data_IF_730248612896
#
_entry.id   IF_730248612896
#
_cell.length_a   1.000
_cell.length_b   1.000
_cell.length_c   1.000
_cell.angle_alpha   90.00
_cell.angle_beta   90.00
_cell.angle_gamma   90.00
#
_symmetry.space_group_name_H-M   'P 1'
#
loop_
_entity.id
_entity.type
_entity.pdbx_description
1 polymer ?
#
# COMPACT_ATOMS: atom_id res chain seq x y z
N UNK A 1 32.32 -3.78 -8.76
CA UNK A 1 31.40 -3.15 -9.76
C UNK A 1 29.95 -2.78 -8.92
N UNK A 2 29.86 -1.46 -8.43
CA UNK A 2 29.06 -0.76 -7.42
C UNK A 2 28.27 0.21 -7.83
N UNK A 3 28.44 0.61 -9.51
CA UNK A 3 27.55 1.38 -10.23
C UNK A 3 26.99 0.74 -11.13
N UNK A 4 26.64 -0.52 -11.45
CA UNK A 4 26.08 -1.06 -12.95
C UNK A 4 24.65 -0.73 -12.47
N UNK A 5 24.06 0.27 -13.81
CA UNK A 5 22.69 0.26 -13.41
C UNK A 5 22.13 -0.48 -15.08
N UNK A 6 21.75 -1.68 -15.23
CA UNK A 6 20.92 -2.17 -15.78
C UNK A 6 20.16 -1.35 -17.25
N UNK A 7 20.87 -1.34 -18.32
CA UNK A 7 19.73 -0.99 -19.37
C UNK A 7 18.54 -0.85 -19.47
N UNK A 8 17.54 0.13 -19.14
CA UNK A 8 16.24 0.28 -19.41
C UNK A 8 15.66 -0.69 -19.99
N UNK A 9 14.52 -1.26 -19.50
CA UNK A 9 13.73 -2.84 -19.79
C UNK A 9 14.67 -3.94 -19.72
N UNK A 10 15.79 -3.79 -19.36
CA UNK A 10 16.77 -5.37 -19.28
C UNK A 10 15.84 -5.95 -17.56
N UNK A 11 15.15 -5.81 -16.74
CA UNK A 11 15.04 -5.77 -15.84
C UNK A 11 13.30 -6.66 -16.39
N UNK A 12 12.63 -5.83 -17.31
CA UNK A 12 11.37 -6.33 -17.91
C UNK A 12 11.58 -7.72 -18.35
N UNK A 13 12.56 -7.59 -19.75
CA UNK A 13 13.07 -8.41 -20.20
C UNK A 13 13.39 -10.37 -19.64
N UNK A 14 14.27 -9.42 -18.67
CA UNK A 14 14.40 -10.39 -17.43
C UNK A 14 13.28 -11.38 -16.57
N UNK A 15 12.42 -10.45 -16.06
CA UNK A 15 11.29 -10.83 -16.00
C UNK A 15 10.21 -11.50 -16.44
N UNK A 16 10.38 -11.41 -17.78
CA UNK A 16 9.71 -12.18 -18.81
C UNK A 16 10.10 -13.69 -19.46
N UNK A 17 11.36 -13.60 -19.42
CA UNK A 17 12.10 -15.06 -19.87
C UNK A 17 12.03 -15.79 -18.45
N UNK A 18 12.49 -15.24 -17.44
CA UNK A 18 12.41 -16.08 -16.36
C UNK A 18 11.16 -16.91 -15.70
N UNK A 19 9.78 -16.77 -16.72
CA UNK A 19 8.96 -17.44 -16.11
C UNK A 19 9.03 -18.80 -17.13
N UNK A 20 9.81 -18.60 -18.50
CA UNK A 20 10.27 -19.65 -18.95
C UNK A 20 11.63 -20.76 -18.53
N UNK A 21 12.55 -19.90 -18.08
CA UNK A 21 13.34 -20.52 -17.85
C UNK A 21 14.10 -20.00 -16.29
N UNK A 22 13.47 -20.60 -15.48
CA UNK A 22 13.94 -19.92 -14.20
C UNK A 22 15.21 -20.82 -13.36
N UNK A 23 15.36 -21.51 -13.72
CA UNK A 23 17.27 -21.77 -13.75
C UNK A 23 17.77 -21.63 -14.86
N UNK A 24 17.47 -20.68 -15.51
CA UNK A 24 18.99 -19.69 -16.48
C UNK A 24 19.24 -18.80 -15.48
N UNK A 25 18.20 -18.09 -14.30
CA UNK A 25 18.61 -16.97 -13.78
C UNK A 25 19.55 -17.47 -12.11
N UNK A 26 20.11 -17.13 -12.27
CA UNK A 26 21.01 -17.51 -10.92
C UNK A 26 21.04 -16.65 -9.90
N UNK A 27 20.94 -17.17 -8.70
CA UNK A 27 19.46 -16.23 -7.45
C UNK A 27 21.01 -15.53 -6.70
N UNK A 28 22.00 -15.82 -6.73
CA UNK A 28 23.22 -15.24 -5.86
C UNK A 28 22.92 -13.37 -6.76
N UNK A 29 23.26 -13.77 -8.13
CA UNK A 29 22.85 -12.02 -9.06
C UNK A 29 21.51 -11.80 -8.20
N UNK A 30 20.43 -12.44 -8.42
CA UNK A 30 19.17 -11.77 -7.88
C UNK A 30 19.23 -11.29 -6.28
N UNK A 31 19.93 -11.70 -5.60
CA UNK A 31 20.03 -11.56 -4.10
C UNK A 31 20.85 -9.98 -4.04
N UNK A 32 22.26 -10.45 -4.90
CA UNK A 32 23.30 -9.06 -4.74
C UNK A 32 22.12 -7.95 -5.77
N UNK A 33 21.46 -8.02 -6.51
CA UNK A 33 20.77 -6.76 -6.95
C UNK A 33 19.72 -6.45 -6.31
N UNK A 34 18.87 -7.12 -5.41
CA UNK A 34 18.24 -6.61 -4.60
C UNK A 34 18.81 -6.02 -3.29
N UNK A 35 19.92 -6.23 -2.76
CA UNK A 35 20.71 -5.37 -1.61
C UNK A 35 21.15 -4.64 -2.50
N UNK A 36 21.73 -4.30 -3.47
CA UNK A 36 22.27 -2.57 -4.39
C UNK A 36 21.49 -1.76 -4.37
N UNK A 37 19.69 -2.19 -5.15
CA UNK A 37 18.85 -1.34 -5.16
C UNK A 37 18.04 -1.02 -3.86
N UNK A 38 18.39 -1.98 -2.63
CA UNK A 38 17.42 -1.20 -1.77
C UNK A 38 18.41 -0.57 -0.84
N UNK A 39 19.78 -0.62 -0.98
CA UNK A 39 20.86 0.50 -0.01
C UNK A 39 20.68 1.95 -0.75
N UNK A 40 20.51 1.85 -2.33
CA UNK A 40 20.09 3.24 -2.73
C UNK A 40 19.30 4.11 -2.61
N UNK A 41 17.96 3.70 -1.52
CA UNK A 41 17.05 4.29 -2.13
C UNK A 41 17.08 5.79 -0.64
N UNK A 42 17.98 5.01 0.65
CA UNK A 42 18.08 5.89 1.34
C UNK A 42 18.40 7.21 1.59
N UNK A 43 18.57 7.56 0.11
CA UNK A 43 19.14 8.98 -0.37
C UNK A 43 18.01 9.59 -0.98
N UNK A 44 16.97 9.49 -1.25
CA UNK A 44 15.76 9.88 -1.81
C UNK A 44 14.70 10.34 -1.35
N UNK A 45 14.68 11.38 -1.00
CA UNK A 45 13.12 11.83 -0.38
C UNK A 45 11.60 11.64 -1.36
N UNK A 46 10.62 10.71 -1.04
CA UNK A 46 9.27 10.95 -1.89
C UNK A 46 8.71 11.94 -1.58
N UNK A 47 8.41 12.65 -3.11
CA UNK A 47 7.46 13.50 -3.25
C UNK A 47 6.00 13.04 -3.88
N UNK A 48 4.74 13.10 -2.92
CA UNK A 48 3.33 12.29 -3.68
C UNK A 48 3.30 13.01 -4.70
N UNK A 49 2.70 12.25 -6.05
CA UNK A 49 2.18 12.88 -6.89
C UNK A 49 1.23 13.85 -6.80
N UNK A 50 0.58 13.72 -5.85
CA UNK A 50 -1.02 14.60 -5.65
C UNK A 50 -0.84 16.06 -5.36
N UNK A 51 0.19 16.25 -4.68
CA UNK A 51 0.23 17.63 -4.43
C UNK A 51 0.44 18.61 -5.27
N UNK A 52 0.11 18.27 -6.68
CA UNK A 52 0.15 19.65 -7.80
C UNK A 52 -1.51 19.84 -8.16
N UNK A 53 -2.02 20.76 -7.44
CA UNK A 53 -3.20 21.33 -8.07
C UNK A 53 -2.48 23.25 -7.92
N UNK A 54 -2.60 23.33 -9.06
CA UNK A 54 -1.89 24.88 -9.56
C UNK A 54 -0.28 25.43 -9.68
N UNK A 55 0.00 25.05 -10.92
CA UNK A 55 0.89 25.80 -11.99
C UNK A 55 0.91 25.61 -13.46
N UNK A 56 0.50 26.38 -14.40
CA UNK A 56 0.58 26.06 -15.70
C UNK A 56 2.12 26.18 -15.62
N UNK A 57 2.24 25.91 -17.03
CA UNK A 57 3.52 25.75 -18.12
C UNK A 57 4.87 25.13 -17.59
N UNK A 58 5.01 24.04 -18.89
CA UNK A 58 6.36 24.02 -19.04
C UNK A 58 7.07 22.79 -18.25
N UNK A 59 7.30 21.85 -18.35
CA UNK A 59 8.51 20.48 -18.07
C UNK A 59 7.66 19.24 -17.80
N UNK A 60 7.63 18.44 -19.67
CA UNK A 60 7.13 17.42 -20.06
C UNK A 60 8.47 16.26 -20.04
N UNK A 61 9.47 16.90 -19.63
CA UNK A 61 10.82 15.41 -19.38
C UNK A 61 12.02 15.57 -18.26
N UNK A 62 10.99 16.16 -16.79
CA UNK A 62 11.37 15.64 -15.96
C UNK A 62 10.54 14.57 -14.78
N UNK A 63 9.49 14.23 -15.04
CA UNK A 63 8.67 13.18 -14.35
C UNK A 63 9.03 11.93 -14.77
N UNK A 64 9.33 11.59 -15.85
CA UNK A 64 9.90 10.32 -15.86
C UNK A 64 10.60 9.53 -15.45
N UNK A 65 11.83 9.99 -15.15
CA UNK A 65 13.32 9.35 -14.11
C UNK A 65 12.91 9.00 -12.75
N UNK A 66 11.77 9.42 -12.05
CA UNK A 66 11.34 9.78 -10.34
C UNK A 66 11.09 8.26 -10.44
N UNK A 67 10.04 7.35 -11.49
CA UNK A 67 9.21 6.41 -11.30
C UNK A 67 10.33 5.00 -11.87
N UNK A 68 10.98 5.30 -12.80
CA UNK A 68 11.72 3.78 -14.02
C UNK A 68 12.08 3.00 -12.33
N UNK A 69 12.75 3.45 -11.55
CA UNK A 69 13.71 2.87 -10.71
C UNK A 69 12.64 1.68 -9.87
N UNK A 70 11.54 2.22 -9.59
CA UNK A 70 10.65 2.10 -9.03
C UNK A 70 10.03 0.34 -9.78
N UNK A 71 9.77 0.58 -11.47
CA UNK A 71 9.51 -0.59 -12.58
C UNK A 71 10.39 -1.22 -12.42
N UNK A 72 11.82 -0.84 -12.39
CA UNK A 72 12.66 -2.22 -12.16
C UNK A 72 12.71 -2.83 -11.05
N UNK A 73 12.21 -2.59 -10.02
CA UNK A 73 12.46 -3.33 -8.46
C UNK A 73 11.06 -4.26 -8.64
N UNK A 74 9.88 -3.63 -9.31
CA UNK A 74 8.80 -4.82 -9.47
C UNK A 74 9.30 -5.70 -10.51
N UNK A 75 9.98 -5.87 -11.49
CA UNK A 75 10.14 -6.38 -12.74
C UNK A 75 11.54 -7.57 -11.90
N UNK A 76 12.61 -6.89 -10.65
CA UNK A 76 13.43 -7.61 -10.12
C UNK A 76 12.49 -8.56 -9.26
N UNK A 77 11.80 -7.91 -8.48
CA UNK A 77 10.79 -8.63 -7.45
C UNK A 77 9.90 -10.05 -8.37
N UNK A 78 9.50 -9.95 -9.47
CA UNK A 78 8.68 -10.78 -10.42
C UNK A 78 9.64 -11.69 -10.73
N UNK A 79 11.08 -11.48 -11.31
CA UNK A 79 12.03 -12.51 -11.46
C UNK A 79 12.65 -13.47 -10.08
N UNK A 80 12.61 -12.49 -9.30
CA UNK A 80 12.74 -13.44 -7.87
C UNK A 80 11.95 -14.13 -7.59
N UNK A 81 10.25 -14.10 -7.72
CA UNK A 81 9.15 -14.84 -7.62
C UNK A 81 8.90 -15.96 -8.40
N UNK A 82 9.24 -15.61 -9.63
CA UNK A 82 9.39 -17.00 -10.68
C UNK A 82 10.71 -17.63 -10.25
N UNK A 83 11.53 -17.63 -10.43
CA UNK A 83 12.89 -18.50 -9.77
C UNK A 83 12.72 -18.36 -8.68
N UNK A 84 11.81 -18.34 -7.86
CA UNK A 84 11.90 -18.98 -6.12
C UNK A 84 11.68 -20.13 -6.58
N UNK A 85 10.17 -20.89 -7.13
CA UNK A 85 10.45 -22.62 -7.35
C UNK A 85 11.49 -23.28 -7.54
N UNK A 86 12.92 -22.63 -8.22
CA UNK A 86 13.86 -23.37 -8.23
C UNK A 86 15.30 -23.34 -6.96
N UNK A 87 14.87 -22.88 -6.29
CA UNK A 87 15.76 -21.97 -5.29
C UNK A 87 16.14 -23.46 -4.22
N UNK A 88 16.96 -23.67 -4.05
CA UNK A 88 17.22 -23.98 -2.75
C UNK A 88 16.66 -23.74 -0.99
N UNK A 89 16.53 -24.72 -0.45
CA UNK A 89 15.43 -24.14 0.74
C UNK A 89 16.49 -22.91 1.48
N UNK A 90 18.00 -22.84 1.85
CA UNK A 90 18.37 -21.73 2.76
C UNK A 90 18.82 -20.55 1.82
N UNK A 91 18.69 -20.49 0.49
CA UNK A 91 18.62 -19.15 -0.06
C UNK A 91 17.46 -18.39 -0.23
N UNK A 92 16.31 -19.68 -0.32
CA UNK A 92 14.95 -19.11 -0.96
C UNK A 92 14.74 -18.65 1.04
N UNK A 93 14.90 -19.14 2.17
CA UNK A 93 14.47 -19.10 3.60
C UNK A 93 15.48 -17.19 3.83
N UNK A 94 16.44 -16.79 3.35
CA UNK A 94 17.64 -15.56 3.39
C UNK A 94 16.61 -14.29 2.77
N UNK A 95 16.36 -14.98 1.29
CA UNK A 95 15.51 -14.04 0.23
C UNK A 95 13.93 -13.97 1.08
N UNK A 96 13.50 -14.73 1.61
CA UNK A 96 12.07 -14.71 2.17
C UNK A 96 12.78 -14.01 3.54
N UNK A 97 12.99 -13.90 4.65
CA UNK A 97 13.32 -13.04 5.64
C UNK A 97 13.62 -11.70 5.19
N UNK A 98 14.70 -11.23 4.07
CA UNK A 98 15.06 -10.11 3.58
C UNK A 98 14.18 -9.22 2.93
N UNK A 99 13.15 -9.84 2.41
CA UNK A 99 11.70 -9.41 1.71
C UNK A 99 10.81 -8.99 3.26
N UNK A 100 10.69 -9.99 4.43
CA UNK A 100 10.11 -9.80 5.19
C UNK A 100 10.40 -8.29 5.56
N UNK A 101 11.52 -8.46 6.06
CA UNK A 101 12.03 -7.58 6.92
C UNK A 101 12.42 -5.95 6.03
N UNK A 102 12.16 -6.04 4.64
CA UNK A 102 11.95 -4.72 3.86
C UNK A 102 10.69 -4.46 3.97
N UNK A 103 9.32 -5.26 4.11
CA UNK A 103 7.63 -4.58 4.21
C UNK A 103 7.61 -4.41 5.25
N UNK A 104 7.84 -4.89 6.60
CA UNK A 104 7.83 -4.39 7.83
C UNK A 104 8.29 -2.81 7.62
N UNK A 105 9.14 -2.54 6.80
CA UNK A 105 9.53 -0.66 7.36
C UNK A 105 8.14 0.19 6.60
N UNK A 106 7.49 -0.31 5.48
CA UNK A 106 6.44 0.29 5.12
C UNK A 106 6.48 1.54 4.76
N UNK A 107 7.85 1.30 3.69
CA UNK A 107 8.48 2.97 3.18
C UNK A 107 8.28 2.57 1.54
N UNK A 108 8.24 1.19 1.08
CA UNK A 108 7.92 1.00 -0.35
C UNK A 108 7.38 1.86 -1.15
N UNK A 109 7.60 1.92 -2.49
CA UNK A 109 6.25 2.99 -3.37
C UNK A 109 5.53 1.97 -3.71
N UNK A 110 4.32 2.32 -3.27
CA UNK A 110 2.94 1.83 -3.71
C UNK A 110 3.31 0.65 -5.09
N UNK A 111 3.79 1.05 -6.11
CA UNK A 111 4.02 0.26 -7.17
C UNK A 111 4.57 -1.02 -7.26
N UNK A 112 5.57 -0.87 -6.40
CA UNK A 112 6.21 -2.64 -5.52
C UNK A 112 5.98 -2.87 -5.01
N UNK A 113 4.70 -2.40 -3.79
CA UNK A 113 4.04 -3.69 -2.72
C UNK A 113 3.38 -4.89 -3.45
N UNK A 114 2.80 -5.29 -4.56
CA UNK A 114 2.11 -6.05 -5.16
C UNK A 114 3.37 -7.11 -5.27
N UNK A 115 4.70 -6.98 -6.18
CA UNK A 115 5.45 -7.62 -6.61
C UNK A 115 5.89 -8.09 -5.03
N UNK A 116 6.53 -7.09 -4.66
CA UNK A 116 7.27 -7.69 -3.01
C UNK A 116 6.36 -8.79 -2.13
N UNK A 117 5.16 -8.62 -2.08
CA UNK A 117 4.03 -9.31 -1.16
C UNK A 117 3.95 -10.63 -2.00
N UNK A 118 4.39 -10.53 -3.11
CA UNK A 118 3.84 -11.76 -4.37
C UNK A 118 4.97 -12.72 -4.48
N UNK A 119 6.47 -11.93 -3.99
CA UNK A 119 7.36 -12.72 -4.07
C UNK A 119 7.92 -13.53 -2.67
N UNK A 120 7.41 -12.41 -2.01
CA UNK A 120 7.36 -13.01 -0.51
C UNK A 120 6.90 -14.69 0.04
N UNK A 121 5.46 -14.42 -0.55
CA UNK A 121 4.79 -15.43 -0.67
C UNK A 121 5.37 -16.46 -1.34
N UNK A 122 5.66 -16.68 -2.36
CA UNK A 122 6.33 -17.44 -3.26
C UNK A 122 7.53 -17.94 -2.56
N UNK A 123 8.68 -17.27 -1.99
CA UNK A 123 9.80 -17.39 -1.19
C UNK A 123 9.49 -18.23 0.13
N UNK A 124 8.41 -17.83 1.29
CA UNK A 124 7.81 -18.62 2.27
C UNK A 124 7.45 -19.92 1.57
N UNK A 125 6.39 -20.02 0.73
CA UNK A 125 5.86 -21.44 0.26
C UNK A 125 7.48 -22.29 -0.04
N UNK A 126 8.36 -21.80 -1.19
CA UNK A 126 9.53 -22.54 -1.23
C UNK A 126 10.15 -23.02 -0.18
N UNK A 127 10.75 -22.27 0.95
CA UNK A 127 11.50 -22.69 1.85
C UNK A 127 11.08 -23.78 2.35
N UNK A 128 9.85 -23.88 2.30
CA UNK A 128 9.00 -25.16 3.24
C UNK A 128 9.46 -26.63 2.93
N UNK A 129 9.12 -27.82 3.46
CA UNK A 129 8.95 -28.84 3.65
C UNK A 129 7.88 -29.83 2.89
N UNK A 130 7.05 -28.84 3.20
CA UNK A 130 5.54 -29.47 2.53
C UNK A 130 4.52 -28.46 2.69
N UNK A 131 3.90 -29.08 1.77
CA UNK A 131 2.83 -27.77 1.20
C UNK A 131 2.02 -27.74 2.90
N UNK A 132 1.61 -28.18 3.76
CA UNK A 132 1.39 -27.72 5.19
C UNK A 132 1.69 -26.80 5.68
N UNK A 133 3.06 -27.28 5.62
CA UNK A 133 4.16 -25.86 6.38
C UNK A 133 4.25 -24.66 5.55
N UNK A 134 4.30 -25.01 4.39
CA UNK A 134 4.53 -23.75 2.91
C UNK A 134 3.22 -23.12 3.50
N UNK A 135 1.89 -23.15 3.70
CA UNK A 135 1.10 -22.60 4.17
C UNK A 135 0.71 -21.78 5.38
N UNK A 136 1.46 -22.35 6.73
CA UNK A 136 1.67 -22.00 7.60
C UNK A 136 2.09 -21.03 7.88
N UNK A 137 3.52 -21.37 7.02
CA UNK A 137 4.76 -19.88 6.95
C UNK A 137 4.10 -18.97 6.26
N UNK A 138 3.19 -19.00 4.89
CA UNK A 138 2.18 -18.29 4.37
C UNK A 138 1.82 -16.60 5.68
N UNK A 139 0.85 -17.76 6.14
CA UNK A 139 -0.18 -17.23 7.16
C UNK A 139 0.53 -16.64 8.75
N UNK A 140 1.72 -17.03 8.68
CA UNK A 140 2.58 -16.68 9.77
C UNK A 140 2.94 -15.30 9.44
N UNK A 141 3.76 -15.23 7.93
CA UNK A 141 4.33 -13.89 7.43
C UNK A 141 3.36 -12.75 7.63
N UNK A 142 2.03 -13.18 6.79
CA UNK A 142 0.81 -12.34 6.81
C UNK A 142 0.36 -11.54 7.71
N UNK A 143 0.23 -12.39 8.68
CA UNK A 143 -0.35 -12.04 10.42
C UNK A 143 0.75 -11.11 10.38
N UNK A 144 2.31 -11.56 10.46
CA UNK A 144 3.53 -10.45 11.06
C UNK A 144 3.11 -9.18 10.43
N UNK A 145 2.82 -9.01 9.13
CA UNK A 145 2.59 -8.01 8.63
C UNK A 145 1.63 -7.25 8.28
N UNK A 146 0.55 -8.09 8.82
CA UNK A 146 -0.94 -7.30 9.09
C UNK A 146 -0.85 -6.41 10.26
N UNK A 147 -0.35 -7.51 11.27
CA UNK A 147 -0.13 -6.90 12.80
C UNK A 147 0.86 -4.96 12.88
N UNK A 148 2.29 -5.65 12.01
CA UNK A 148 2.76 -4.27 12.09
C UNK A 148 2.26 -2.88 11.03
N UNK A 149 1.08 -3.42 10.07
CA UNK A 149 0.39 -2.36 9.08
C UNK A 149 -0.65 -2.05 10.09
N UNK A 150 -1.51 -2.71 10.99
CA UNK A 150 -2.47 -2.37 11.60
C UNK A 150 -1.58 -1.04 12.92
N UNK A 151 -0.96 -1.87 13.40
CA UNK A 151 0.05 -0.82 14.37
C UNK A 151 0.15 1.06 13.88
N UNK A 152 1.03 0.83 12.16
CA UNK A 152 1.08 2.12 11.83
C UNK A 152 -0.33 3.24 11.83
N UNK A 153 -1.42 2.26 11.43
CA UNK A 153 -2.40 3.30 11.30
C UNK A 153 -3.58 3.44 12.33
N UNK A 154 -3.09 2.91 13.15
CA UNK A 154 -4.19 3.14 14.96
C UNK A 154 -3.13 4.18 15.30
N UNK A 155 -1.77 3.97 15.01
CA UNK A 155 -0.54 5.06 15.46
C UNK A 155 -1.15 6.50 14.53
N UNK A 156 -1.29 6.58 13.46
CA UNK A 156 -1.92 7.54 12.04
C UNK A 156 -3.03 8.14 12.83
N UNK A 157 -4.33 6.87 12.89
CA UNK A 157 -5.66 7.63 13.36
C UNK A 157 -5.52 8.73 14.72
N UNK A 158 -5.18 7.61 15.67
CA UNK A 158 -4.89 8.26 17.05
C UNK A 158 -4.19 9.44 16.75
N UNK A 159 -2.70 10.34 16.51
CA UNK A 159 -2.15 10.95 16.05
C UNK A 159 -2.82 12.70 15.36
N UNK A 160 -4.17 12.23 14.56
CA UNK A 160 -4.78 12.80 13.60
C UNK A 160 -5.67 13.06 15.24
N UNK A 161 -6.77 12.43 15.74
CA UNK A 161 -7.60 12.82 16.40
C UNK A 161 -6.98 14.25 17.67
N UNK A 162 -5.93 13.57 18.19
CA UNK A 162 -5.17 14.57 18.90
C UNK A 162 -4.71 16.01 18.51
N UNK A 163 -4.60 15.85 17.07
CA UNK A 163 -4.11 17.37 16.92
C UNK A 163 -5.52 18.14 16.30
N UNK A 164 -6.36 17.29 16.27
CA UNK A 164 -7.87 18.70 15.95
C UNK A 164 -8.30 18.44 17.62
N UNK A 165 -8.00 17.99 18.67
CA UNK A 165 -8.65 18.09 20.02
C UNK A 165 -7.46 19.43 20.79
N UNK A 166 -6.36 19.32 20.18
CA UNK A 166 -5.24 20.76 20.29
C UNK A 166 -5.56 22.08 19.42
N UNK A 167 -6.11 21.97 18.47
CA UNK A 167 -6.69 23.06 17.65
C UNK A 167 -7.50 24.25 18.29
N UNK A 168 -8.55 23.34 18.99
CA UNK A 168 -9.75 23.29 19.76
C UNK A 168 -9.44 24.57 20.71
N UNK A 169 -8.22 24.43 21.37
CA UNK A 169 -7.57 25.59 22.55
C UNK A 169 -6.92 26.60 22.24
N UNK A 170 -8.19 27.81 22.59
CA UNK A 170 -7.34 29.00 21.89
C UNK A 170 -5.81 29.49 22.30
N UNK A 171 -4.74 29.24 21.70
CA UNK A 171 -3.66 29.61 21.96
C UNK A 171 -3.27 30.67 21.13
N UNK A 172 -2.07 31.73 21.49
CA UNK A 172 -1.60 32.18 19.90
C UNK A 172 -0.71 31.50 19.66
N UNK A 173 -0.27 31.36 18.58
CA UNK A 173 0.50 30.93 17.37
C UNK A 173 2.18 31.33 17.90
N UNK A 174 2.92 30.95 18.31
CA UNK A 174 4.15 31.29 18.65
C UNK A 174 5.16 30.99 17.53
N UNK A 175 5.13 31.86 16.68
CA UNK A 175 6.38 32.11 15.52
C UNK A 175 7.69 31.58 15.96
N UNK A 176 7.66 30.36 16.05
CA UNK A 176 8.77 29.22 15.83
C UNK A 176 9.39 28.49 15.02
N UNK A 177 10.58 28.03 14.52
CA UNK A 177 11.30 27.57 13.52
C UNK A 177 10.67 25.88 13.71
N UNK A 178 9.75 25.50 14.47
CA UNK A 178 8.88 24.05 14.30
C UNK A 178 7.72 24.22 13.28
N UNK A 179 7.48 24.73 12.76
CA UNK A 179 6.25 24.67 11.83
C UNK A 179 7.34 23.82 10.34
N UNK A 180 8.09 23.53 10.12
CA UNK A 180 8.69 22.85 9.07
C UNK A 180 8.66 21.55 9.43
N UNK A 181 9.81 20.76 10.32
CA UNK A 181 9.83 20.23 10.90
C UNK A 181 8.88 19.28 11.41
N UNK A 182 7.26 19.62 12.27
CA UNK A 182 6.16 19.33 12.11
C UNK A 182 5.98 18.56 11.15
N UNK A 183 5.50 19.84 9.74
CA UNK A 183 5.02 19.07 8.50
C UNK A 183 6.16 17.88 7.80
N UNK A 184 7.11 17.83 8.07
CA UNK A 184 8.25 16.73 7.45
C UNK A 184 7.64 15.64 8.23
N UNK A 185 7.66 15.40 9.53
CA UNK A 185 6.90 14.58 10.29
C UNK A 185 5.82 13.82 9.81
N UNK A 186 4.59 14.76 9.98
CA UNK A 186 3.03 14.71 9.36
C UNK A 186 3.39 14.02 7.92
N UNK A 187 3.89 14.24 6.64
CA UNK A 187 4.11 13.83 5.73
C UNK A 187 4.87 12.37 5.63
N UNK A 188 5.80 11.90 6.39
CA UNK A 188 6.37 10.53 6.17
C UNK A 188 5.33 9.77 7.51
N UNK A 189 5.10 10.19 8.37
CA UNK A 189 3.98 9.34 8.84
C UNK A 189 2.73 9.25 7.84
N UNK A 190 1.87 10.28 7.18
CA UNK A 190 1.10 9.87 6.19
C UNK A 190 1.23 8.70 4.90
N UNK A 191 2.82 9.32 4.56
CA UNK A 191 3.34 8.13 3.70
C UNK A 191 3.54 6.79 4.53
N UNK A 192 3.89 6.92 5.46
CA UNK A 192 3.66 5.39 6.13
C UNK A 192 2.76 4.93 6.08
N UNK A 193 1.57 5.09 6.19
CA UNK A 193 0.69 5.25 6.55
C UNK A 193 -0.38 4.60 5.35
N UNK A 194 0.01 5.20 4.05
CA UNK A 194 -0.59 4.78 3.21
C UNK A 194 -0.21 3.32 2.53
N UNK A 195 1.15 3.56 2.62
CA UNK A 195 1.99 2.22 2.47
C UNK A 195 1.31 0.89 3.54
N UNK A 196 1.25 1.19 4.38
CA UNK A 196 0.40 0.31 5.19
C UNK A 196 -1.00 -0.26 4.77
N UNK A 197 -1.77 0.82 4.68
CA UNK A 197 -3.20 0.52 4.19
C UNK A 197 -3.03 -0.14 3.00
N UNK A 198 -2.07 -0.02 1.67
CA UNK A 198 -1.86 -0.42 0.42
C UNK A 198 -1.54 -1.68 0.54
N UNK A 199 -0.25 -2.42 1.53
CA UNK A 199 0.11 -3.39 2.25
C UNK A 199 -0.92 -4.41 2.22
N UNK A 200 -1.63 -3.93 3.45
CA UNK A 200 -2.94 -4.46 4.13
C UNK A 200 -3.91 -5.27 2.47
N UNK A 201 -4.52 -4.53 1.41
CA UNK A 201 -5.18 -4.52 0.52
C UNK A 201 -4.28 -5.57 -0.65
N UNK A 202 -2.94 -5.69 -0.55
CA UNK A 202 -1.97 -6.31 -0.92
C UNK A 202 -2.37 -7.82 -0.88
N UNK A 203 -2.10 -8.06 0.81
CA UNK A 203 -2.36 -9.33 1.60
C UNK A 203 -3.54 -9.75 1.01
N UNK A 204 -4.50 -9.18 1.57
CA UNK A 204 -6.16 -9.51 1.04
C UNK A 204 -6.17 -10.50 -0.48
N UNK A 205 -5.53 -9.70 -0.95
CA UNK A 205 -5.23 -10.48 -2.32
C UNK A 205 -4.89 -11.52 -2.64
N UNK A 206 -3.26 -11.41 -2.24
CA UNK A 206 -1.89 -12.27 -2.15
C UNK A 206 -2.56 -13.81 -1.60
N UNK A 207 -3.38 -13.17 -0.36
CA UNK A 207 -3.64 -14.92 0.97
C UNK A 207 -5.43 -14.66 1.17
N UNK A 208 -5.88 -14.88 0.88
CA UNK A 208 -7.13 -14.92 0.86
C UNK A 208 -8.29 -15.68 1.92
N UNK A 209 -7.13 -16.59 2.42
CA UNK A 209 -7.49 -17.54 3.32
C UNK A 209 -7.15 -16.96 5.11
N UNK A 210 -6.57 -15.65 5.04
CA UNK A 210 -5.81 -14.98 5.92
C UNK A 210 -7.18 -14.25 6.55
N UNK A 211 -7.34 -14.67 8.18
CA UNK A 211 -8.04 -13.62 8.96
C UNK A 211 -7.98 -12.77 8.45
N UNK A 212 -8.60 -11.42 8.10
CA UNK A 212 -8.91 -9.92 8.60
C UNK A 212 -9.72 -8.90 9.13
N UNK A 213 -10.13 -10.11 10.37
CA UNK A 213 -10.99 -9.58 11.22
C UNK A 213 -10.92 -8.69 11.93
N UNK A 214 -9.46 -8.36 12.28
CA UNK A 214 -8.88 -7.37 13.01
C UNK A 214 -8.87 -6.22 12.32
N UNK A 215 -8.84 -5.55 10.88
CA UNK A 215 -8.39 -4.73 10.04
C UNK A 215 -9.90 -3.99 9.53
N UNK A 216 -10.75 -5.04 9.67
CA UNK A 216 -12.06 -4.49 9.37
C UNK A 216 -12.52 -3.28 9.86
N UNK A 217 -13.01 -3.19 11.42
CA UNK A 217 -12.84 -1.76 12.09
C UNK A 217 -12.08 -0.78 11.83
N UNK A 218 -10.36 -0.65 11.78
CA UNK A 218 -9.62 -0.23 11.54
C UNK A 218 -10.47 0.73 10.09
N UNK A 219 -10.33 0.03 9.26
CA UNK A 219 -10.91 0.34 7.82
C UNK A 219 -12.19 0.89 7.95
N UNK A 220 -13.00 0.88 8.81
CA UNK A 220 -14.73 1.11 8.89
C UNK A 220 -14.40 2.81 10.05
N UNK A 221 -13.39 2.73 10.81
CA UNK A 221 -13.16 4.00 11.06
C UNK A 221 -12.74 4.92 10.06
N UNK A 222 -11.91 4.56 8.81
CA UNK A 222 -11.17 5.28 7.84
C UNK A 222 -12.29 5.92 7.07
N UNK A 223 -13.35 5.12 6.21
CA UNK A 223 -14.40 5.26 5.54
C UNK A 223 -15.36 6.18 5.80
N UNK A 224 -15.56 5.58 7.41
CA UNK A 224 -16.66 6.70 8.08
C UNK A 224 -15.99 8.06 8.73
N UNK A 225 -14.94 8.57 8.30
CA UNK A 225 -14.27 9.77 8.97
C UNK A 225 -14.24 10.95 7.55
N UNK A 226 -15.25 10.54 6.67
CA UNK A 226 -15.27 11.68 5.38
C UNK A 226 -16.55 12.84 5.51
N UNK A 227 -17.22 11.91 6.71
CA UNK A 227 -18.39 12.86 7.48
C UNK A 227 -18.38 14.41 7.78
N UNK A 228 -19.03 14.72 6.26
CA UNK A 228 -19.14 16.47 6.82
C UNK A 228 -19.88 16.81 5.83
N UNK A 229 -21.42 17.04 5.97
CA UNK A 229 -22.36 17.80 5.71
C UNK A 229 -23.99 18.28 6.19
N UNK A 230 -24.24 19.81 5.77
CA UNK A 230 -23.64 20.47 4.97
C UNK A 230 -23.22 22.15 5.36
N UNK A 231 -22.84 22.67 4.81
CA UNK A 231 -22.76 24.29 4.84
C UNK A 231 -23.82 24.66 5.08
N UNK A 232 -24.41 24.94 6.50
CA UNK A 232 -25.09 26.24 6.57
C UNK A 232 -24.43 27.09 7.84
N UNK A 233 -23.89 28.08 7.86
CA UNK A 233 -23.50 29.48 8.43
C UNK A 233 -22.34 29.27 9.78
N UNK A 234 -21.00 30.03 9.07
CA UNK A 234 -20.68 30.77 9.60
C UNK A 234 -20.20 30.53 11.05
N UNK A 235 -19.21 29.51 11.69
CA UNK A 235 -18.38 30.22 12.38
C UNK A 235 -17.15 28.80 12.67
N UNK A 236 -15.88 29.56 13.11
CA UNK A 236 -14.72 28.76 12.98
C UNK A 236 -14.32 27.92 13.70
N UNK A 237 -13.95 26.93 13.74
CA UNK A 237 -13.68 25.48 14.55
C UNK A 237 -14.55 24.29 13.98
N UNK A 238 -14.11 24.06 12.60
CA UNK A 238 -14.98 22.73 12.23
C UNK A 238 -13.76 21.93 11.85
N UNK A 239 -13.33 20.89 12.58
CA UNK A 239 -12.47 19.96 12.87
C UNK A 239 -12.48 19.44 11.22
N UNK A 240 -11.54 19.24 10.88
CA UNK A 240 -11.39 18.66 9.49
C UNK A 240 -11.36 17.57 8.94
N UNK A 241 -12.05 16.96 8.40
CA UNK A 241 -12.44 15.44 7.90
C UNK A 241 -10.86 15.02 7.51
N UNK A 242 -10.45 13.43 7.33
CA UNK A 242 -10.00 12.53 6.95
C UNK A 242 -9.59 12.89 5.63
N UNK A 243 -10.70 13.37 4.78
CA UNK A 243 -10.89 13.07 2.91
C UNK A 243 -10.48 14.27 2.91
N UNK A 244 -10.32 15.38 3.47
CA UNK A 244 -9.65 17.11 3.64
C UNK A 244 -8.56 17.37 3.67
N UNK A 245 -7.96 16.63 5.05
CA UNK A 245 -6.30 16.69 5.41
C UNK A 245 -5.88 15.68 4.94
N UNK A 246 -6.10 13.99 4.56
CA UNK A 246 -5.22 12.98 4.64
C UNK A 246 -6.07 12.27 2.63
N UNK A 247 -6.53 12.89 1.64
CA UNK A 247 -7.28 12.53 0.91
C UNK A 247 -7.01 10.89 -0.05
N UNK A 248 -5.94 10.87 -0.02
CA UNK A 248 -5.00 9.45 -0.43
C UNK A 248 -4.59 8.42 0.61
N UNK A 249 -4.65 8.58 1.77
CA UNK A 249 -5.33 7.77 2.83
C UNK A 249 -6.85 8.01 2.82
N UNK A 250 -7.52 8.38 2.51
CA UNK A 250 -9.05 8.04 2.80
C UNK A 250 -9.15 7.39 1.53
N UNK A 251 -8.91 7.94 0.70
CA UNK A 251 -9.03 6.80 -0.99
C UNK A 251 -8.72 5.32 -0.73
N UNK A 252 -7.69 5.49 -0.32
CA UNK A 252 -6.82 4.12 -0.02
C UNK A 252 -7.15 3.28 0.91
N UNK A 253 -8.05 3.69 2.03
CA UNK A 253 -8.87 3.16 3.06
C UNK A 253 -10.16 2.62 2.06
N UNK A 254 -10.95 3.10 1.68
CA UNK A 254 -12.18 2.33 0.00
C UNK A 254 -11.62 1.84 -0.36
N UNK A 255 -10.49 1.67 -1.10
CA UNK A 255 -9.97 0.65 -2.33
C UNK A 255 -9.51 -0.63 -1.15
N UNK A 256 -9.06 -0.64 -0.15
CA UNK A 256 -8.50 -1.54 0.98
C UNK A 256 -9.90 -2.21 1.48
N UNK A 257 -10.90 -1.01 1.81
CA UNK A 257 -12.17 -2.09 2.36
C UNK A 257 -12.47 -2.76 1.37
N UNK A 258 -12.96 -2.65 -0.08
CA UNK A 258 -13.29 -3.48 -1.12
C UNK A 258 -12.33 -4.26 -1.63
N UNK A 259 -11.57 -4.36 -1.82
CA UNK A 259 -10.76 -5.57 -1.38
C UNK A 259 -11.14 -6.49 -0.91
N UNK A 260 -10.93 -6.13 0.49
CA UNK A 260 -11.69 -6.92 1.26
C UNK A 260 -12.81 -7.66 1.65
N UNK A 261 -14.54 -6.38 0.96
CA UNK A 261 -15.81 -7.12 0.60
C UNK A 261 -15.21 -8.05 -0.45
N UNK A 262 -14.39 -7.98 -1.74
CA UNK A 262 -14.28 -8.91 -2.76
C UNK A 262 -14.14 -10.02 -2.25
N UNK A 263 -13.02 -10.45 -1.16
CA UNK A 263 -12.80 -11.61 -0.51
C UNK A 263 -13.53 -12.46 0.21
N UNK A 264 -14.76 -11.11 0.89
CA UNK A 264 -15.36 -12.08 1.92
C UNK A 264 -16.90 -11.70 1.37
N UNK A 265 -17.62 -12.07 0.85
CA UNK A 265 -19.20 -11.92 0.88
C UNK A 265 -20.26 -11.36 2.17
N UNK A 266 -19.73 -12.04 3.58
CA UNK A 266 -20.17 -11.56 4.82
C UNK A 266 -20.33 -10.24 4.52
N UNK A 267 -19.00 -9.34 4.67
CA UNK A 267 -18.48 -8.25 4.47
C UNK A 267 -18.86 -7.40 3.52
N UNK A 268 -19.18 -8.11 2.19
CA UNK A 268 -19.51 -6.90 1.07
C UNK A 268 -21.04 -6.76 1.46
N UNK A 269 -21.91 -7.75 2.10
CA UNK A 269 -23.20 -7.60 2.11
C UNK A 269 -23.86 -6.17 2.94
N UNK A 270 -22.39 -6.19 4.05
CA UNK A 270 -22.72 -4.83 5.26
C UNK A 270 -21.96 -3.74 4.10
N UNK A 271 -21.03 -3.77 3.59
CA UNK A 271 -20.37 -2.38 3.08
C UNK A 271 -20.80 -1.80 1.83
N UNK A 272 -21.29 -2.71 0.80
CA UNK A 272 -21.37 -2.10 -0.51
C UNK A 272 -22.41 -0.78 0.01
N UNK A 273 -23.69 -0.72 0.80
CA UNK A 273 -24.57 0.25 0.70
C UNK A 273 -23.54 1.34 1.31
N UNK A 274 -22.62 1.55 1.75
CA UNK A 274 -21.64 2.69 2.21
C UNK A 274 -20.96 2.81 0.98
N UNK A 275 -20.54 2.03 -0.06
CA UNK A 275 -19.87 2.63 -1.50
C UNK A 275 -20.62 3.27 -2.18
N UNK A 276 -22.40 2.80 -2.09
CA UNK A 276 -23.08 3.47 -2.97
C UNK A 276 -23.18 4.79 -2.35
N UNK A 277 -23.69 4.95 -0.95
CA UNK A 277 -23.49 6.11 -0.28
C UNK A 277 -22.39 7.85 -0.56
N UNK A 278 -21.21 6.77 -0.55
CA UNK A 278 -20.08 7.20 -0.63
C UNK A 278 -19.92 8.39 -2.18
N UNK A 279 -20.34 7.00 -3.10
CA UNK A 279 -20.46 7.28 -4.89
C UNK A 279 -21.34 8.22 -5.28
N UNK A 280 -22.38 8.44 -4.54
CA UNK A 280 -23.26 9.56 -4.66
C UNK A 280 -22.51 10.99 -3.75
N UNK A 281 -22.03 11.60 -2.63
CA UNK A 281 -21.65 12.11 -2.00
C UNK A 281 -20.16 12.81 -2.39
N UNK A 282 -19.28 12.19 -2.94
CA UNK A 282 -17.85 12.59 -2.77
C UNK A 282 -17.26 12.98 -4.18
N UNK A 283 -16.73 14.23 -3.54
CA UNK A 283 -16.40 15.62 -4.50
C UNK A 283 -15.24 15.21 -5.27
N UNK A 284 -14.65 14.13 -4.87
CA UNK A 284 -13.46 13.63 -5.29
C UNK A 284 -13.23 12.55 -6.32
N UNK A 285 -12.90 12.91 -8.00
CA UNK A 285 -13.41 12.45 -8.89
C UNK A 285 -12.08 11.34 -8.79
N UNK A 286 -11.16 10.97 -7.86
CA UNK A 286 -10.48 9.92 -7.81
C UNK A 286 -11.22 8.70 -7.00
N UNK A 287 -11.90 9.06 -6.28
CA UNK A 287 -12.50 8.54 -5.00
C UNK A 287 -13.98 7.39 -5.85
N UNK A 288 -14.14 8.36 -6.84
CA UNK A 288 -15.45 8.09 -7.39
C UNK A 288 -15.72 6.83 -8.54
N UNK A 289 -14.15 7.78 -9.00
CA UNK A 289 -13.80 6.41 -10.52
C UNK A 289 -13.65 5.12 -9.76
N UNK A 290 -12.63 5.22 -8.83
CA UNK A 290 -12.07 3.77 -8.47
C UNK A 290 -13.75 2.82 -7.99
N UNK A 291 -14.48 3.60 -6.90
CA UNK A 291 -16.03 2.87 -6.65
C UNK A 291 -16.65 2.85 -7.61
N UNK A 292 -16.94 3.23 -8.54
CA UNK A 292 -17.27 2.64 -9.51
C UNK A 292 -16.41 1.30 -10.35
N UNK A 293 -15.29 1.31 -10.47
CA UNK A 293 -14.93 0.16 -10.69
C UNK A 293 -14.79 -0.77 -10.19
N UNK A 294 -15.09 -0.93 -8.83
CA UNK A 294 -15.26 -1.75 -7.55
C UNK A 294 -16.68 -2.32 -7.27
N UNK A 295 -17.45 -1.33 -7.48
CA UNK A 295 -18.97 -1.48 -7.83
C UNK A 295 -19.30 -2.66 -9.14
N UNK A 296 -18.29 -2.45 -10.15
CA UNK A 296 -18.64 -3.19 -11.17
C UNK A 296 -17.92 -4.42 -10.70
N UNK A 297 -16.62 -4.93 -9.92
CA UNK A 297 -16.39 -6.30 -9.97
C UNK A 297 -17.39 -6.77 -8.49
N UNK A 298 -18.11 -5.83 -7.63
CA UNK A 298 -19.15 -6.61 -6.55
C UNK A 298 -20.16 -7.13 -7.55
N UNK A 299 -20.62 -6.26 -8.44
CA UNK A 299 -21.75 -7.03 -9.47
C UNK A 299 -21.12 -8.08 -9.86
N UNK A 300 -20.30 -8.44 -10.89
CA UNK A 300 -19.85 -9.44 -11.28
C UNK A 300 -19.43 -10.92 -10.09
N UNK A 301 -18.93 -10.65 -8.99
CA UNK A 301 -18.89 -11.70 -8.07
C UNK A 301 -19.69 -11.77 -7.25
N UNK A 302 -21.05 -11.14 -7.09
CA UNK A 302 -22.18 -10.88 -5.88
C UNK A 302 -23.78 -10.57 -6.83
N UNK A 303 -23.42 -11.26 -7.79
CA UNK A 303 -24.52 -10.89 -8.69
C UNK A 303 -26.23 -11.62 -7.83
N UNK A 304 -25.79 -12.46 -7.50
CA UNK A 304 -27.11 -13.54 -6.52
C UNK A 304 -27.04 -13.10 -5.17
N UNK A 305 -26.45 -12.06 -4.79
CA UNK A 305 -26.75 -11.67 -3.19
C UNK A 305 -27.46 -10.48 -3.28
N UNK A 306 -28.22 -9.89 -4.19
CA UNK A 306 -29.26 -8.53 -4.50
C UNK A 306 -30.59 -9.92 -4.67
N UNK A 307 -30.93 -10.99 -4.39
CA UNK A 307 -32.06 -11.96 -4.51
C UNK A 307 -32.35 -13.04 -3.13
N UNK A 308 -31.89 -12.48 -2.04
CA UNK A 308 -32.08 -13.35 -0.61
C UNK A 308 -32.73 -12.53 0.24
#
# INVERSE_FOLDING_TARGET
>A
IEKWTAPPGAWFLLSEVSVFLPKAVDWNFLQHHWKLLDKHKVKGEFRSPFAQKNAFENEESIECNNVAWASDRVFLLQTISNVSVELPHEPAAELAHNLLARVEKFNMHSTEVDAHVKALKTLCKRKASNDTEAEELVLRCVYQVLSGASQIIETFISDYSEQNAETDFFTPPRSGPSKGRKSVRKRKSLSKAITAIYTIGSLVVVCPSADMSTVSPLLHTIITSGKSVPKLNKLPGSATSLQEEAPSFYIQGWLTMGKLCLADGKLAKNYIPLFVQELEKTNLAALRNNIVVMMADFCVRYTALIDG
#
